data_IF_506393563111
#
_entry.id   IF_506393563111
#
_cell.length_a   1.000
_cell.length_b   1.000
_cell.length_c   1.000
_cell.angle_alpha   90.00
_cell.angle_beta   90.00
_cell.angle_gamma   90.00
#
_symmetry.space_group_name_H-M   'P 1'
#
loop_
_entity.id
_entity.type
_entity.pdbx_description
1 polymer ?
#
# COMPACT_ATOMS: atom_id res chain seq x y z
N UNK A 1 -15.24 -24.41 1.20
CA UNK A 1 -15.75 -23.27 2.72
C UNK A 1 -14.54 -23.47 3.32
N UNK A 2 -13.70 -23.87 3.95
CA UNK A 2 -12.38 -24.17 5.51
C UNK A 2 -11.19 -22.80 3.85
N UNK A 3 -10.40 -23.23 3.33
CA UNK A 3 -10.13 -23.14 2.40
C UNK A 3 -10.48 -20.98 1.99
N UNK A 4 -11.20 -21.06 1.31
CA UNK A 4 -12.13 -19.56 1.67
C UNK A 4 -12.04 -18.79 2.44
N UNK A 5 -12.64 -19.77 3.55
CA UNK A 5 -12.03 -19.15 5.31
C UNK A 5 -10.70 -18.74 6.27
N UNK A 6 -9.68 -19.50 5.44
CA UNK A 6 -8.56 -19.39 5.91
C UNK A 6 -7.83 -18.30 5.42
N UNK A 7 -8.09 -17.98 3.62
CA UNK A 7 -7.65 -17.24 2.69
C UNK A 7 -8.40 -16.29 3.78
N UNK A 8 -9.03 -15.97 3.99
CA UNK A 8 -10.16 -14.62 4.51
C UNK A 8 -9.45 -13.89 5.73
N UNK A 9 -9.08 -14.56 6.33
CA UNK A 9 -8.78 -14.95 7.95
C UNK A 9 -7.43 -14.34 7.80
N UNK A 10 -6.42 -14.75 6.95
CA UNK A 10 -5.42 -14.54 6.33
C UNK A 10 -4.94 -13.03 6.08
N UNK A 11 -6.06 -12.54 4.78
CA UNK A 11 -5.93 -11.27 4.30
C UNK A 11 -6.34 -10.07 5.73
N UNK A 12 -7.19 -10.21 6.37
CA UNK A 12 -7.72 -9.61 7.71
C UNK A 12 -7.07 -9.64 8.56
N UNK A 13 -5.66 -10.51 8.64
CA UNK A 13 -4.41 -10.38 9.56
C UNK A 13 -3.46 -9.35 8.85
N UNK A 14 -3.60 -10.37 7.83
CA UNK A 14 -2.18 -8.87 7.41
C UNK A 14 -2.72 -7.39 7.32
N UNK A 15 -3.83 -7.01 7.61
CA UNK A 15 -4.37 -5.67 8.11
C UNK A 15 -3.98 -5.11 9.28
N UNK A 16 -3.76 -5.86 9.90
CA UNK A 16 -3.31 -5.65 11.74
C UNK A 16 -2.48 -4.25 11.33
N UNK A 17 -0.91 -4.63 10.70
CA UNK A 17 0.20 -4.06 10.66
C UNK A 17 -0.15 -2.67 10.77
N UNK A 18 -1.20 -2.07 9.67
CA UNK A 18 -1.37 -0.93 9.03
C UNK A 18 -2.15 -0.15 9.80
N UNK A 19 -2.89 -0.84 11.11
CA UNK A 19 -3.58 0.10 11.99
C UNK A 19 -2.43 0.45 12.91
N UNK A 20 -1.15 0.02 13.13
CA UNK A 20 -0.11 0.45 13.89
C UNK A 20 0.60 1.19 13.43
N UNK A 21 0.73 1.46 12.03
CA UNK A 21 1.46 2.15 10.81
C UNK A 21 1.96 3.68 11.28
N UNK A 22 0.59 4.13 12.06
CA UNK A 22 0.72 5.65 12.76
C UNK A 22 1.68 6.02 13.98
N UNK A 23 1.48 4.72 14.67
CA UNK A 23 1.83 4.74 16.27
C UNK A 23 3.59 4.36 15.31
N UNK A 24 4.05 3.53 15.35
CA UNK A 24 5.20 2.91 14.39
C UNK A 24 5.67 4.49 13.88
N UNK A 25 5.66 5.21 13.13
CA UNK A 25 5.55 6.21 12.15
C UNK A 25 6.75 7.23 13.40
N UNK A 26 5.37 7.68 14.12
CA UNK A 26 5.72 8.57 15.71
C UNK A 26 6.81 7.86 16.34
N UNK A 27 6.83 6.56 16.35
CA UNK A 27 8.06 6.32 17.16
C UNK A 27 9.27 6.02 16.48
N UNK A 28 9.64 6.35 14.77
CA UNK A 28 10.38 5.96 14.24
C UNK A 28 11.11 7.36 14.71
N UNK A 29 10.75 8.68 14.14
CA UNK A 29 10.77 9.81 14.07
C UNK A 29 11.53 10.28 15.29
N UNK A 30 11.01 9.73 16.70
CA UNK A 30 11.68 10.35 17.51
C UNK A 30 13.08 9.00 18.05
N UNK A 31 13.29 8.30 17.11
CA UNK A 31 14.36 7.43 17.10
C UNK A 31 15.61 8.38 16.89
N UNK A 32 16.41 8.22 18.08
CA UNK A 32 18.15 8.65 17.49
C UNK A 32 18.36 8.22 16.94
N UNK A 33 19.38 6.68 17.27
CA UNK A 33 20.07 5.86 16.26
C UNK A 33 19.76 5.33 15.02
N UNK A 34 18.96 5.69 14.37
CA UNK A 34 17.95 5.02 12.83
C UNK A 34 18.77 4.27 12.42
N UNK A 35 20.34 4.30 11.96
CA UNK A 35 20.99 3.15 11.86
C UNK A 35 20.89 1.45 12.33
N UNK A 36 20.90 1.79 13.66
CA UNK A 36 21.03 0.44 14.66
C UNK A 36 19.71 -0.12 14.87
N UNK A 37 18.61 0.67 14.61
CA UNK A 37 17.40 0.69 15.16
C UNK A 37 16.94 -0.33 13.85
N UNK A 38 17.60 -0.20 12.51
CA UNK A 38 16.96 -0.47 11.05
C UNK A 38 18.14 -2.64 11.59
N UNK A 39 19.01 -2.17 11.82
CA UNK A 39 20.08 -3.29 11.84
C UNK A 39 19.43 -4.62 12.76
N UNK A 40 18.57 -4.15 13.86
CA UNK A 40 17.90 -4.68 15.04
C UNK A 40 17.16 -5.34 14.41
N UNK A 41 16.13 -4.29 13.92
CA UNK A 41 15.02 -4.69 12.82
C UNK A 41 14.98 -5.96 12.14
N UNK A 42 16.36 -5.44 11.12
CA UNK A 42 16.07 -6.98 10.08
C UNK A 42 16.89 -8.61 11.19
N UNK A 43 17.55 -8.26 11.97
CA UNK A 43 18.21 -9.45 12.59
C UNK A 43 16.68 -9.85 13.61
N UNK A 44 15.97 -8.97 13.98
CA UNK A 44 14.59 -9.66 14.75
C UNK A 44 13.91 -10.25 13.59
N UNK A 45 13.75 -9.63 12.42
CA UNK A 45 12.97 -10.40 11.32
C UNK A 45 13.77 -11.88 11.02
N UNK A 46 14.96 -12.10 10.80
CA UNK A 46 15.71 -13.17 10.39
C UNK A 46 15.29 -13.82 11.34
N UNK A 47 15.56 -13.59 12.60
CA UNK A 47 14.45 -14.61 13.85
C UNK A 47 13.37 -15.18 14.05
N UNK A 48 12.33 -14.51 13.04
CA UNK A 48 10.58 -14.50 13.24
C UNK A 48 10.99 -15.06 11.91
N UNK A 49 11.57 -15.36 10.71
CA UNK A 49 11.46 -16.35 9.71
C UNK A 49 12.16 -17.58 9.89
N UNK A 50 13.00 -17.48 10.70
CA UNK A 50 13.51 -19.07 11.66
C UNK A 50 12.74 -19.76 11.69
N UNK A 51 11.68 -19.12 13.00
CA UNK A 51 10.82 -19.97 13.92
C UNK A 51 9.57 -20.18 13.20
N UNK A 52 9.59 -19.20 11.92
CA UNK A 52 8.33 -19.91 10.96
C UNK A 52 8.51 -20.98 10.32
N UNK A 53 9.99 -21.08 9.68
CA UNK A 53 10.47 -22.21 9.32
C UNK A 53 10.14 -23.72 10.14
N UNK A 54 10.81 -23.04 11.31
CA UNK A 54 9.74 -24.26 11.95
C UNK A 54 8.98 -25.13 12.05
N UNK A 55 7.58 -23.85 12.37
CA UNK A 55 6.66 -23.99 12.74
C UNK A 55 5.44 -24.28 11.25
N UNK A 56 6.02 -24.09 10.59
CA UNK A 56 4.93 -24.01 9.23
C UNK A 56 5.06 -25.49 8.67
N UNK A 57 6.09 -26.59 8.97
CA UNK A 57 5.67 -28.45 9.19
C UNK A 57 4.54 -28.62 9.67
N UNK A 58 3.89 -28.40 10.62
CA UNK A 58 3.24 -28.10 11.47
C UNK A 58 1.59 -27.98 10.74
N UNK A 59 0.93 -28.82 10.12
CA UNK A 59 -0.24 -28.96 9.74
C UNK A 59 -1.41 -28.97 11.17
N UNK A 60 -1.10 -27.73 11.60
CA UNK A 60 -2.55 -27.38 12.79
C UNK A 60 -2.93 -26.13 12.68
N UNK A 61 -3.79 -25.82 13.94
CA UNK A 61 -4.53 -24.85 14.00
C UNK A 61 -3.63 -23.60 14.76
N UNK A 62 -2.41 -24.37 15.53
CA UNK A 62 -1.84 -23.35 16.65
C UNK A 62 -0.60 -22.93 15.40
N UNK A 63 -0.05 -23.61 14.44
CA UNK A 63 1.06 -23.30 13.37
C UNK A 63 0.44 -22.17 12.26
N UNK A 64 -0.45 -22.40 12.14
CA UNK A 64 -1.29 -21.41 11.27
C UNK A 64 -1.27 -19.99 12.20
N UNK A 65 -1.66 -20.29 13.33
CA UNK A 65 -2.07 -19.18 14.16
C UNK A 65 -0.70 -17.87 14.38
N UNK A 66 0.38 -19.41 14.60
CA UNK A 66 1.63 -18.66 14.82
C UNK A 66 2.12 -17.88 13.85
N UNK A 67 2.41 -18.71 12.78
CA UNK A 67 2.35 -18.11 11.20
C UNK A 67 1.56 -16.40 11.05
N UNK A 68 0.67 -16.37 11.37
CA UNK A 68 -0.15 -14.86 11.29
C UNK A 68 0.67 -13.91 12.04
N UNK A 69 0.44 -14.31 12.87
CA UNK A 69 1.07 -13.68 14.35
C UNK A 69 2.66 -13.00 13.83
N UNK A 70 3.54 -14.06 13.80
CA UNK A 70 5.00 -13.55 13.06
C UNK A 70 4.72 -13.04 11.87
N UNK A 71 3.94 -13.00 11.06
CA UNK A 71 4.10 -12.00 9.59
C UNK A 71 3.25 -10.51 10.25
N UNK A 72 2.34 -10.73 11.13
CA UNK A 72 1.93 -9.06 11.62
C UNK A 72 3.32 -8.42 12.26
N UNK A 73 4.08 -9.12 13.12
CA UNK A 73 4.61 -8.57 14.26
C UNK A 73 6.05 -8.16 12.89
N UNK A 74 6.45 -8.75 11.49
CA UNK A 74 7.44 -8.51 10.54
C UNK A 74 6.93 -7.50 10.01
N UNK A 75 5.62 -7.20 9.49
CA UNK A 75 5.16 -6.22 8.72
C UNK A 75 5.26 -4.98 9.50
N UNK A 76 5.14 -5.28 11.06
CA UNK A 76 5.08 -3.73 12.06
C UNK A 76 6.72 -3.44 11.91
N UNK A 77 7.29 -4.33 11.69
CA UNK A 77 8.77 -4.27 12.40
C UNK A 77 9.22 -3.32 10.48
N UNK A 78 8.63 -3.86 9.71
CA UNK A 78 8.80 -3.34 8.26
C UNK A 78 9.11 -2.17 8.20
N UNK A 79 7.46 -1.74 8.66
CA UNK A 79 6.91 0.28 8.96
C UNK A 79 7.44 0.80 9.68
N UNK A 80 8.13 0.07 10.77
CA UNK A 80 9.22 0.87 11.56
C UNK A 80 10.72 1.16 11.11
N UNK A 81 11.29 0.23 9.93
CA UNK A 81 12.37 0.43 9.61
C UNK A 81 12.12 1.27 8.17
N UNK A 82 10.65 1.07 7.40
CA UNK A 82 10.66 2.08 6.80
C UNK A 82 11.15 3.73 7.28
N UNK A 83 10.00 3.97 8.37
CA UNK A 83 9.48 5.53 8.86
C UNK A 83 11.53 5.70 9.15
N UNK A 84 12.12 4.73 9.73
CA UNK A 84 14.01 5.14 9.94
C UNK A 84 14.38 5.84 8.34
N UNK A 85 13.84 4.77 7.21
CA UNK A 85 15.16 5.11 6.69
C UNK A 85 14.49 6.50 5.60
N UNK A 86 13.38 6.90 5.41
CA UNK A 86 13.09 8.47 4.95
C UNK A 86 13.81 9.63 5.45
N UNK A 87 13.88 9.82 6.88
CA UNK A 87 15.07 11.22 7.74
C UNK A 87 16.70 10.74 7.14
N UNK A 88 17.07 9.75 6.94
CA UNK A 88 18.36 9.07 6.53
C UNK A 88 18.19 9.44 4.77
N UNK A 89 17.56 9.40 4.24
CA UNK A 89 17.39 9.85 2.43
C UNK A 89 17.69 11.35 2.63
N UNK A 90 16.86 11.81 3.21
CA UNK A 90 16.76 13.23 3.37
C UNK A 90 17.63 13.80 3.67
N UNK A 91 18.62 13.40 5.24
CA UNK A 91 20.13 14.26 5.09
C UNK A 91 21.41 13.72 4.58
N UNK A 92 21.27 12.72 3.78
CA UNK A 92 21.90 12.71 2.85
C UNK A 92 22.31 12.69 1.21
N UNK A 93 20.87 13.12 1.13
CA UNK A 93 20.97 13.31 -0.42
C UNK A 93 20.64 14.94 -0.61
N UNK A 94 21.26 15.93 -1.42
CA UNK A 94 21.16 16.84 -1.43
C UNK A 94 19.50 17.38 -2.08
N UNK A 95 19.33 18.32 -1.77
CA UNK A 95 17.87 19.31 -1.88
C UNK A 95 16.79 18.44 -3.26
N UNK A 96 18.14 19.36 -4.17
CA UNK A 96 17.92 19.24 -5.43
C UNK A 96 17.99 17.76 -5.96
N UNK A 97 18.36 16.78 -5.69
CA UNK A 97 18.37 15.48 -5.87
C UNK A 97 17.49 14.47 -4.96
N UNK A 98 16.65 14.98 -4.21
CA UNK A 98 15.85 14.24 -3.29
C UNK A 98 14.65 13.53 -4.09
N UNK A 99 14.04 14.35 -5.19
CA UNK A 99 13.08 13.91 -5.62
C UNK A 99 13.33 12.27 -6.79
N UNK A 100 14.63 12.16 -6.87
CA UNK A 100 15.19 11.20 -7.82
C UNK A 100 15.68 10.43 -6.96
N UNK A 101 15.94 10.51 -5.84
CA UNK A 101 16.72 9.45 -4.41
C UNK A 101 15.03 8.56 -4.28
N UNK A 102 13.77 9.63 -3.82
CA UNK A 102 12.70 9.37 -3.58
C UNK A 102 12.15 8.20 -4.65
N UNK A 103 12.45 8.47 -5.66
CA UNK A 103 12.22 7.64 -7.31
C UNK A 103 12.53 6.28 -7.64
N UNK A 104 13.79 6.44 -7.66
CA UNK A 104 14.83 5.77 -7.24
C UNK A 104 14.57 4.31 -6.12
N UNK A 105 14.14 4.78 -4.40
CA UNK A 105 13.68 3.96 -3.70
C UNK A 105 12.31 3.38 -4.11
N UNK A 106 11.44 4.17 -4.82
CA UNK A 106 10.37 3.38 -5.27
C UNK A 106 10.21 2.70 -6.57
N UNK A 107 11.22 2.56 -7.33
CA UNK A 107 11.25 1.78 -7.94
C UNK A 107 12.09 0.58 -7.45
N UNK A 108 12.88 0.51 -6.65
CA UNK A 108 14.05 -0.55 -5.93
C UNK A 108 12.78 -1.52 -5.55
N UNK A 109 11.96 -0.51 -4.75
CA UNK A 109 10.56 -1.34 -3.91
C UNK A 109 10.04 -2.34 -4.81
N UNK A 110 9.25 -1.87 -6.00
CA UNK A 110 8.70 -2.24 -6.75
C UNK A 110 9.59 -3.31 -7.45
N UNK A 111 10.59 -3.24 -8.07
CA UNK A 111 11.18 -4.60 -8.91
C UNK A 111 11.52 -5.69 -7.86
N UNK A 112 12.13 -4.97 -6.45
CA UNK A 112 12.04 -6.19 -5.49
C UNK A 112 10.78 -7.03 -5.13
N UNK A 113 9.86 -6.24 -4.75
CA UNK A 113 8.56 -7.19 -4.77
C UNK A 113 8.10 -7.97 -5.96
N UNK A 114 8.47 -7.81 -7.42
CA UNK A 114 8.10 -8.59 -8.19
C UNK A 114 8.87 -9.50 -8.09
N UNK A 115 10.64 -9.46 -8.34
CA UNK A 115 11.54 -10.28 -7.93
C UNK A 115 11.57 -11.08 -7.18
N UNK A 116 10.90 -10.85 -5.48
CA UNK A 116 10.74 -11.47 -4.53
C UNK A 116 9.53 -13.05 -4.55
N UNK A 117 8.65 -12.12 -5.46
CA UNK A 117 7.41 -12.82 -5.43
C UNK A 117 7.57 -13.75 -6.30
N UNK A 118 7.94 -13.53 -7.90
CA UNK A 118 8.79 -14.28 -8.75
C UNK A 118 9.31 -15.60 -8.34
N UNK A 119 10.49 -15.12 -7.83
CA UNK A 119 11.77 -16.04 -7.68
C UNK A 119 10.78 -17.10 -5.95
N UNK A 120 9.94 -16.35 -4.67
CA UNK A 120 9.16 -17.36 -3.69
C UNK A 120 8.51 -18.74 -4.78
N UNK A 121 7.56 -18.06 -5.68
CA UNK A 121 6.80 -18.91 -6.47
C UNK A 121 7.63 -19.96 -7.28
N UNK A 122 8.74 -19.77 -7.84
CA UNK A 122 9.90 -20.74 -8.55
C UNK A 122 10.66 -21.61 -7.31
N UNK A 123 10.90 -20.45 -6.55
CA UNK A 123 11.22 -21.72 -5.17
C UNK A 123 10.54 -22.76 -4.71
N UNK A 124 9.12 -22.25 -4.51
CA UNK A 124 8.34 -22.95 -3.99
C UNK A 124 7.92 -24.41 -5.05
N UNK A 125 7.88 -24.52 -6.35
CA UNK A 125 7.87 -25.15 -7.37
C UNK A 125 8.68 -26.06 -7.39
N UNK A 126 10.42 -25.39 -7.21
CA UNK A 126 11.34 -26.50 -7.46
C UNK A 126 11.78 -27.55 -5.97
N UNK A 127 10.52 -26.57 -4.80
CA UNK A 127 11.38 -27.24 -3.88
C UNK A 127 9.90 -28.31 -3.16
N UNK A 128 9.24 -28.97 -4.35
CA UNK A 128 7.69 -29.21 -3.98
C UNK A 128 6.84 -28.94 -3.03
N UNK A 129 6.54 -27.72 -3.11
CA UNK A 129 5.57 -26.37 -2.21
C UNK A 129 6.45 -26.81 -0.32
N UNK A 130 7.89 -26.64 -0.14
CA UNK A 130 8.45 -26.89 0.94
C UNK A 130 8.52 -24.75 1.82
N UNK A 131 7.36 -24.99 1.93
CA UNK A 131 7.55 -23.65 2.91
C UNK A 131 8.37 -23.63 3.72
N UNK A 132 9.20 -24.28 4.67
CA UNK A 132 10.24 -24.19 5.55
C UNK A 132 11.33 -23.63 5.24
N UNK A 133 11.42 -24.46 3.71
CA UNK A 133 12.74 -23.76 3.07
C UNK A 133 12.70 -22.26 2.61
N UNK A 134 11.36 -22.17 1.87
CA UNK A 134 11.11 -20.39 1.32
C UNK A 134 11.31 -19.78 2.68
N UNK A 135 10.80 -20.07 3.82
CA UNK A 135 10.94 -19.07 5.27
C UNK A 135 12.38 -18.89 5.89
N UNK A 136 12.97 -20.40 5.33
CA UNK A 136 14.80 -20.15 5.96
C UNK A 136 15.64 -19.20 5.11
N UNK A 137 15.01 -19.15 3.66
CA UNK A 137 15.70 -18.01 3.16
C UNK A 137 15.40 -17.01 2.67
N UNK A 138 14.27 -16.57 3.50
CA UNK A 138 13.88 -15.58 3.78
C UNK A 138 14.54 -14.97 4.74
N UNK A 139 14.54 -15.54 6.29
CA UNK A 139 15.61 -15.67 7.41
C UNK A 139 16.60 -15.14 6.41
N UNK A 140 17.17 -15.51 5.99
CA UNK A 140 18.81 -14.90 5.03
C UNK A 140 19.09 -14.26 4.77
N UNK A 141 17.70 -13.80 4.09
CA UNK A 141 17.88 -12.13 3.32
C UNK A 141 17.74 -11.44 4.15
N UNK A 142 16.98 -11.32 5.22
CA UNK A 142 16.91 -10.41 6.61
C UNK A 142 17.92 -10.71 7.23
N UNK A 143 18.70 -11.19 6.95
CA UNK A 143 20.08 -11.30 8.02
C UNK A 143 21.23 -10.68 6.87
N UNK A 144 21.38 -11.24 5.73
CA UNK A 144 21.90 -10.37 5.03
C UNK A 144 22.15 -8.75 4.89
N UNK A 145 20.74 -8.39 4.49
CA UNK A 145 20.23 -7.51 4.88
C UNK A 145 20.93 -6.41 6.15
N UNK A 146 20.63 -6.80 7.48
CA UNK A 146 20.91 -6.63 8.39
C UNK A 146 22.76 -6.24 8.47
N UNK A 147 23.38 -7.07 8.07
CA UNK A 147 24.93 -7.10 7.97
C UNK A 147 25.08 -5.95 6.67
N UNK A 148 24.52 -5.92 5.79
CA UNK A 148 24.71 -4.78 4.72
C UNK A 148 24.77 -3.95 5.68
N UNK A 149 23.72 -3.36 6.07
CA UNK A 149 23.48 -1.93 6.66
C UNK A 149 24.41 -2.42 8.21
N UNK A 150 25.02 -3.17 8.80
CA UNK A 150 25.91 -3.22 10.04
C UNK A 150 27.18 -2.48 9.25
N UNK A 151 27.64 -3.27 8.57
CA UNK A 151 29.05 -2.62 7.59
C UNK A 151 28.88 -0.98 6.92
N UNK A 152 28.04 -0.68 6.57
CA UNK A 152 27.33 0.56 6.01
C UNK A 152 27.18 1.81 7.32
N UNK A 153 26.79 1.26 8.70
CA UNK A 153 26.36 2.03 9.89
C UNK A 153 27.28 3.15 9.85
N UNK A 154 29.08 3.52 9.98
CA UNK A 154 29.76 4.47 10.16
C UNK A 154 29.46 5.93 8.68
N UNK A 155 29.13 4.92 7.30
CA UNK A 155 28.51 6.19 6.58
C UNK A 155 27.01 6.48 6.32
N UNK A 156 26.50 5.75 7.19
CA UNK A 156 24.64 6.12 7.07
C UNK A 156 24.56 6.74 8.08
N UNK A 157 25.73 6.58 9.67
CA UNK A 157 25.18 7.89 10.58
C UNK A 157 24.83 9.47 10.62
N UNK A 158 23.67 9.14 11.28
CA UNK A 158 23.79 10.89 11.30
C UNK A 158 24.25 11.85 11.88
N UNK A 159 24.71 12.82 11.36
CA UNK A 159 25.49 13.71 12.65
C UNK A 159 24.28 14.69 12.91
N UNK A 160 24.11 14.59 14.64
CA UNK A 160 23.21 15.09 15.50
C UNK A 160 23.70 16.63 15.07
N UNK A 161 22.50 17.14 14.29
CA UNK A 161 22.06 18.55 14.08
C UNK A 161 21.33 19.02 15.06
N UNK A 162 21.56 20.28 15.72
CA UNK A 162 20.87 20.73 17.09
C UNK A 162 19.35 20.79 16.47
N UNK A 163 18.99 20.94 15.48
CA UNK A 163 17.76 21.22 15.12
C UNK A 163 16.60 20.18 15.47
N UNK A 164 17.08 19.50 16.19
CA UNK A 164 15.96 18.00 16.38
C UNK A 164 15.61 18.03 18.16
N UNK A 165 15.81 19.44 18.23
CA UNK A 165 15.65 20.09 20.02
C UNK A 165 14.51 20.84 20.23
N UNK A 166 14.36 21.68 18.77
CA UNK A 166 13.55 22.42 18.68
C UNK A 166 11.93 22.54 18.13
N UNK A 167 11.80 21.04 17.68
CA UNK A 167 10.58 20.69 16.46
C UNK A 167 9.74 19.70 17.86
N UNK A 168 10.19 19.57 19.05
CA UNK A 168 9.83 18.98 20.13
C UNK A 168 9.24 20.32 21.33
N UNK A 169 8.92 21.72 20.78
CA UNK A 169 9.01 22.29 21.86
C UNK A 169 7.44 23.28 20.79
N UNK A 170 7.12 22.59 19.81
CA UNK A 170 5.83 23.66 19.11
C UNK A 170 4.86 22.70 19.72
N UNK A 171 3.87 23.35 20.77
CA UNK A 171 2.43 23.38 20.98
C UNK A 171 1.64 22.28 20.87
N UNK A 172 1.34 21.82 21.94
CA UNK A 172 0.46 20.82 21.79
C UNK A 172 -1.14 21.09 21.91
N UNK A 173 -1.26 21.35 20.87
CA UNK A 173 -2.57 22.04 20.65
C UNK A 173 -3.28 20.52 20.65
N UNK A 174 -4.73 20.92 21.35
CA UNK A 174 -5.30 19.56 21.64
C UNK A 174 -6.23 18.69 20.17
N UNK A 175 -5.83 17.72 20.46
CA UNK A 175 -5.98 16.88 19.04
C UNK A 175 -6.95 17.42 18.82
N UNK A 176 -7.93 17.63 18.90
CA UNK A 176 -9.42 17.99 18.10
C UNK A 176 -9.03 19.52 17.54
N UNK A 177 -8.37 20.74 17.32
CA UNK A 177 -7.78 21.60 17.22
C UNK A 177 -6.80 21.25 16.27
N UNK A 178 -6.00 20.39 16.38
CA UNK A 178 -4.86 20.03 15.44
C UNK A 178 -5.87 19.25 13.91
N UNK A 179 -6.97 18.66 14.17
CA UNK A 179 -7.81 17.57 13.22
C UNK A 179 -8.79 18.91 12.74
N UNK A 180 -9.17 19.84 13.28
CA UNK A 180 -9.79 21.21 12.33
C UNK A 180 -8.95 21.99 11.99
N UNK A 181 -7.76 22.35 12.24
CA UNK A 181 -7.06 23.09 11.06
C UNK A 181 -6.61 22.36 9.53
N UNK A 182 -6.20 21.23 10.49
CA UNK A 182 -5.64 20.76 9.05
C UNK A 182 -6.91 20.23 8.36
N UNK A 183 -8.14 19.86 8.56
CA UNK A 183 -9.29 19.77 7.77
C UNK A 183 -9.38 21.54 6.95
N UNK A 184 -9.54 22.30 7.85
CA UNK A 184 -9.54 24.07 7.04
C UNK A 184 -8.59 23.68 6.10
N UNK A 185 -7.28 23.66 6.39
CA UNK A 185 -6.26 23.48 5.30
C UNK A 185 -6.55 22.80 4.10
N UNK A 186 -6.71 21.57 4.39
CA UNK A 186 -7.44 20.83 3.09
C UNK A 186 -8.64 21.29 2.61
N UNK A 187 -9.86 22.03 3.21
CA UNK A 187 -10.60 22.23 2.38
C UNK A 187 -10.33 23.94 1.20
N UNK A 188 -9.13 24.54 1.97
CA UNK A 188 -8.68 25.60 1.53
C UNK A 188 -8.02 25.32 -0.16
N UNK A 189 -6.84 24.24 0.30
CA UNK A 189 -6.35 23.43 -1.03
C UNK A 189 -7.19 22.86 -1.88
N UNK A 190 -8.11 21.95 -1.84
CA UNK A 190 -8.92 21.56 -3.06
C UNK A 190 -10.06 22.59 -3.62
N UNK A 191 -10.65 23.79 -2.66
CA UNK A 191 -11.27 25.22 -3.41
C UNK A 191 -10.23 25.92 -4.20
N UNK A 192 -8.87 25.74 -4.25
CA UNK A 192 -7.90 26.86 -4.77
C UNK A 192 -7.79 25.82 -5.86
N UNK A 193 -8.01 24.71 -5.94
CA UNK A 193 -7.86 23.91 -7.10
C UNK A 193 -9.04 23.75 -7.91
N UNK A 194 -10.16 24.33 -7.72
CA UNK A 194 -11.19 24.05 -8.47
C UNK A 194 -12.34 23.52 -8.18
N UNK A 195 -12.19 23.13 -6.68
CA UNK A 195 -13.35 21.66 -6.33
C UNK A 195 -13.72 22.78 -5.35
N UNK A 196 -14.85 22.44 -5.52
CA UNK A 196 -15.99 23.28 -4.75
C UNK A 196 -16.65 22.01 -3.20
N UNK A 197 -17.14 20.68 -3.63
CA UNK A 197 -17.78 20.15 -2.76
C UNK A 197 -16.28 18.78 -2.17
N UNK A 198 -15.54 19.33 -1.41
CA UNK A 198 -14.68 18.85 -1.08
C UNK A 198 -14.61 17.26 -0.09
N UNK A 199 -15.81 17.45 0.40
CA UNK A 199 -16.43 16.68 1.11
C UNK A 199 -16.90 15.28 0.26
N UNK A 200 -17.26 15.48 -0.71
CA UNK A 200 -17.50 14.24 -1.30
C UNK A 200 -16.30 13.81 -2.58
N UNK A 201 -15.61 14.89 -2.86
CA UNK A 201 -13.73 14.48 -3.44
C UNK A 201 -13.22 13.86 -2.16
N UNK A 202 -13.29 13.82 -1.11
CA UNK A 202 -12.51 12.98 0.12
C UNK A 202 -13.04 11.61 -0.16
N UNK A 203 -14.50 11.59 0.29
CA UNK A 203 -14.87 10.64 0.06
C UNK A 203 -14.85 9.67 -0.79
N UNK A 204 -15.02 9.99 -2.20
CA UNK A 204 -14.86 9.51 -3.20
C UNK A 204 -13.41 8.53 -3.74
N UNK A 205 -11.84 9.72 -3.01
CA UNK A 205 -10.72 9.16 -2.90
C UNK A 205 -10.87 7.96 -2.08
N UNK A 206 -11.77 8.06 -0.44
CA UNK A 206 -11.53 7.36 0.54
C UNK A 206 -12.35 5.76 -0.24
N UNK A 207 -13.31 5.83 -0.61
CA UNK A 207 -14.29 4.57 -1.44
C UNK A 207 -13.02 3.59 -2.80
N UNK A 208 -12.20 4.52 -3.49
CA UNK A 208 -11.54 4.26 -4.71
C UNK A 208 -10.40 3.42 -3.88
N UNK A 209 -10.05 3.97 -2.63
CA UNK A 209 -8.73 3.54 -2.37
C UNK A 209 -9.59 2.06 -1.34
N UNK A 210 -10.85 1.64 -1.12
CA UNK A 210 -11.29 1.51 -0.12
C UNK A 210 -11.31 -0.46 -1.63
N UNK A 211 -12.15 0.43 -2.45
CA UNK A 211 -12.70 -0.63 -3.68
C UNK A 211 -11.00 -0.92 -4.12
N UNK A 212 -10.36 -0.10 -4.58
CA UNK A 212 -8.73 -0.56 -4.94
C UNK A 212 -7.69 -1.70 -3.84
N UNK A 213 -7.94 -1.08 -2.58
CA UNK A 213 -7.05 -2.16 -1.92
C UNK A 213 -8.01 -3.59 -1.91
N UNK A 214 -9.08 -3.86 -1.32
CA UNK A 214 -9.94 -5.12 -1.83
C UNK A 214 -9.81 -6.24 -3.10
N UNK A 215 -9.61 -5.75 -3.77
CA UNK A 215 -9.22 -6.04 -5.35
C UNK A 215 -8.59 -7.67 -5.13
N UNK A 216 -7.16 -7.37 -4.20
CA UNK A 216 -6.40 -8.30 -3.96
C UNK A 216 -7.03 -9.30 -3.52
N UNK A 217 -7.73 -8.85 -2.22
CA UNK A 217 -8.33 -9.85 -1.45
C UNK A 217 -9.10 -10.63 -2.12
N UNK A 218 -10.29 -9.88 -2.84
CA UNK A 218 -11.47 -10.36 -3.74
C UNK A 218 -10.65 -11.71 -4.99
N UNK A 219 -9.74 -11.32 -5.26
CA UNK A 219 -8.88 -12.14 -6.16
C UNK A 219 -8.24 -13.38 -5.79
N UNK A 220 -8.02 -13.18 -4.66
CA UNK A 220 -7.74 -14.34 -4.23
C UNK A 220 -8.46 -15.26 -3.80
N UNK A 221 -9.54 -15.22 -3.33
CA UNK A 221 -10.84 -15.55 -3.20
C UNK A 221 -11.45 -16.15 -3.88
N UNK A 222 -11.94 -15.43 -5.01
CA UNK A 222 -11.93 -15.53 -6.45
C UNK A 222 -11.44 -16.69 -7.37
N UNK A 223 -9.99 -16.94 -7.62
CA UNK A 223 -9.84 -17.61 -8.57
C UNK A 223 -9.26 -19.08 -7.75
N UNK A 224 -9.57 -19.23 -6.64
CA UNK A 224 -10.36 -20.41 -5.37
C UNK A 224 -10.90 -21.22 -6.34
N UNK A 225 -12.36 -21.00 -7.15
CA UNK A 225 -13.17 -21.36 -7.86
C UNK A 225 -13.34 -21.04 -9.25
N UNK A 226 -12.92 -20.13 -10.05
CA UNK A 226 -12.53 -19.68 -11.05
C UNK A 226 -11.09 -19.46 -11.99
N UNK A 227 -10.70 -20.21 -12.81
CA UNK A 227 -9.53 -20.55 -13.28
C UNK A 227 -8.94 -18.91 -14.48
N UNK A 228 -7.93 -18.66 -14.29
CA UNK A 228 -7.53 -17.89 -15.32
C UNK A 228 -6.84 -18.50 -16.44
N UNK A 229 -7.36 -18.87 -17.63
CA UNK A 229 -7.42 -20.26 -18.48
C UNK A 229 -7.30 -20.95 -17.86
N UNK A 230 -5.60 -21.95 -18.21
CA UNK A 230 -5.65 -23.26 -17.46
C UNK A 230 -4.79 -23.11 -15.87
N UNK A 231 -4.06 -21.83 -15.94
CA UNK A 231 -3.12 -21.64 -14.80
C UNK A 231 -3.94 -21.86 -13.66
N UNK A 232 -2.51 -22.79 -12.62
CA UNK A 232 -3.09 -22.93 -11.21
C UNK A 232 -3.71 -21.89 -10.61
N UNK A 233 -4.10 -21.95 -9.35
CA UNK A 233 -3.89 -20.88 -8.37
C UNK A 233 -3.27 -20.21 -8.09
N UNK A 234 -2.18 -20.36 -8.01
CA UNK A 234 -0.42 -19.68 -7.62
C UNK A 234 -0.38 -18.86 -8.79
N UNK A 235 -0.64 -19.66 -10.03
CA UNK A 235 0.13 -18.49 -11.08
C UNK A 235 -0.78 -18.02 -11.44
N UNK A 236 -1.80 -18.08 -11.53
CA UNK A 236 -3.23 -17.01 -11.23
C UNK A 236 -2.75 -16.01 -10.69
N UNK A 237 -2.98 -16.19 -9.16
CA UNK A 237 -2.54 -15.03 -8.75
C UNK A 237 -1.25 -14.43 -8.74
N UNK A 238 -0.10 -15.25 -9.39
CA UNK A 238 1.04 -14.57 -9.72
C UNK A 238 0.89 -13.51 -10.78
N UNK A 239 -0.04 -13.97 -11.75
CA UNK A 239 0.11 -13.20 -12.77
C UNK A 239 -0.66 -11.87 -12.83
N UNK A 240 -1.76 -12.34 -12.24
CA UNK A 240 -2.68 -10.87 -11.87
C UNK A 240 -1.60 -9.73 -10.88
N UNK A 241 -1.23 -9.97 -10.01
CA UNK A 241 -0.21 -9.78 -9.24
C UNK A 241 0.99 -8.66 -9.94
N UNK A 242 1.30 -9.64 -10.87
CA UNK A 242 3.24 -9.21 -11.93
C UNK A 242 2.19 -8.05 -12.86
N UNK A 243 0.74 -8.32 -13.13
CA UNK A 243 0.27 -7.39 -14.05
C UNK A 243 -0.26 -6.12 -13.57
N UNK A 244 -0.22 -5.93 -12.45
CA UNK A 244 -1.18 -4.97 -11.79
C UNK A 244 0.24 -4.24 -11.17
N UNK A 245 1.31 -4.68 -11.20
CA UNK A 245 3.11 -3.71 -10.51
C UNK A 245 3.60 -3.22 -11.67
N UNK A 246 3.29 -4.29 -12.97
CA UNK A 246 3.61 -3.97 -14.46
C UNK A 246 3.29 -2.32 -14.52
N UNK A 247 1.46 -2.21 -14.60
CA UNK A 247 0.81 -1.14 -14.85
C UNK A 247 0.88 0.12 -14.08
N UNK A 248 1.32 -0.46 -12.68
CA UNK A 248 2.00 1.06 -11.99
C UNK A 248 3.09 1.23 -11.90
N UNK A 249 4.31 0.91 -12.17
CA UNK A 249 5.44 0.88 -12.53
C UNK A 249 5.35 1.69 -14.58
N UNK A 250 4.69 1.58 -15.07
CA UNK A 250 4.35 1.77 -16.51
C UNK A 250 3.86 3.43 -16.26
N UNK A 251 2.93 3.37 -15.54
CA UNK A 251 2.42 4.64 -15.44
C UNK A 251 2.98 5.53 -14.59
N UNK A 252 3.87 5.32 -13.60
CA UNK A 252 5.14 6.33 -13.38
C UNK A 252 6.26 6.58 -14.31
N UNK A 253 6.38 5.75 -15.00
CA UNK A 253 7.12 6.51 -16.19
C UNK A 253 6.96 7.13 -17.31
N UNK A 254 5.39 7.05 -17.28
CA UNK A 254 4.59 7.81 -18.64
C UNK A 254 4.36 8.77 -17.69
N UNK A 255 4.59 9.56 -16.73
CA UNK A 255 4.06 11.07 -16.57
C UNK A 255 3.50 12.08 -17.06
N UNK A 256 3.84 12.30 -17.97
CA UNK A 256 3.21 13.63 -18.95
C UNK A 256 2.19 12.91 -20.32
N UNK A 257 2.10 11.31 -19.91
CA UNK A 257 0.77 11.70 -21.21
C UNK A 257 -0.21 11.75 -21.47
N UNK A 258 -1.12 11.05 -21.87
CA UNK A 258 -2.21 12.13 -22.04
C UNK A 258 -3.26 11.84 -20.42
N UNK A 259 -3.35 10.91 -19.92
CA UNK A 259 -3.89 11.31 -18.27
C UNK A 259 -3.35 12.01 -17.40
N UNK A 260 -1.81 11.83 -17.59
CA UNK A 260 -1.01 13.12 -16.78
C UNK A 260 -1.45 14.03 -16.68
N UNK A 261 -1.85 14.88 -17.42
CA UNK A 261 -2.07 16.06 -18.27
C UNK A 261 -3.75 16.35 -17.98
N UNK A 262 -4.43 15.18 -17.48
CA UNK A 262 -5.71 15.16 -16.69
C UNK A 262 -5.74 16.31 -15.75
N UNK A 263 -7.26 16.60 -15.34
CA UNK A 263 -7.44 17.29 -14.31
C UNK A 263 -7.27 15.59 -12.89
N UNK A 264 -7.67 16.48 -11.54
CA UNK A 264 -7.34 15.25 -10.98
C UNK A 264 -8.64 14.82 -10.99
N UNK A 265 -9.91 15.10 -11.10
CA UNK A 265 -11.83 14.41 -10.80
C UNK A 265 -12.03 13.63 -12.39
N UNK A 266 -11.10 14.45 -13.25
CA UNK A 266 -11.25 13.68 -14.46
C UNK A 266 -10.37 11.78 -14.39
N UNK A 267 -9.47 11.71 -13.79
CA UNK A 267 -8.34 11.07 -13.47
C UNK A 267 -9.04 9.74 -12.25
N UNK A 268 -10.25 10.50 -11.42
CA UNK A 268 -10.35 9.76 -10.71
C UNK A 268 -12.08 9.12 -11.07
N UNK A 269 -12.52 9.83 -12.06
CA UNK A 269 -13.60 9.28 -13.16
C UNK A 269 -13.03 8.22 -13.57
N UNK A 270 -12.21 8.11 -14.47
CA UNK A 270 -11.69 6.87 -15.21
C UNK A 270 -11.06 6.08 -14.23
N UNK A 271 -10.81 6.29 -13.36
CA UNK A 271 -10.56 5.14 -12.14
C UNK A 271 -11.31 4.21 -11.51
N UNK A 272 -12.44 5.12 -11.21
CA UNK A 272 -13.79 4.81 -11.04
C UNK A 272 -14.99 3.87 -12.53
N UNK A 273 -14.91 4.13 -12.92
CA UNK A 273 -15.13 3.85 -14.14
C UNK A 273 -14.36 2.41 -14.46
N UNK A 274 -13.05 2.47 -14.38
CA UNK A 274 -12.13 1.21 -14.67
C UNK A 274 -12.61 0.29 -13.58
N UNK A 275 -13.06 0.51 -12.01
CA UNK A 275 -13.50 -0.40 -11.26
C UNK A 275 -14.25 -1.21 -11.36
N UNK A 276 -16.03 -0.26 -12.04
CA UNK A 276 -17.23 -0.72 -12.54
C UNK A 276 -16.87 -1.65 -13.36
N UNK A 277 -15.57 -1.50 -14.48
CA UNK A 277 -15.18 -2.84 -15.61
C UNK A 277 -14.64 -3.77 -14.63
N UNK A 278 -13.73 -3.53 -14.04
CA UNK A 278 -13.34 -4.76 -13.28
C UNK A 278 -14.46 -5.61 -12.60
N UNK A 279 -15.75 -5.09 -11.85
CA UNK A 279 -16.46 -5.44 -11.10
C UNK A 279 -17.43 -6.08 -11.82
N UNK A 280 -17.92 -5.62 -13.39
CA UNK A 280 -18.86 -6.78 -14.08
C UNK A 280 -18.11 -6.83 -14.81
N UNK A 281 -17.02 -7.02 -15.47
CA UNK A 281 -16.51 -8.25 -16.08
C UNK A 281 -16.26 -9.81 -14.99
N UNK A 282 -15.74 -9.52 -14.06
CA UNK A 282 -15.65 -10.67 -12.94
C UNK A 282 -17.17 -11.46 -12.79
N UNK A 283 -18.02 -10.42 -12.60
CA UNK A 283 -19.48 -10.77 -11.86
C UNK A 283 -20.18 -11.53 -13.41
N UNK A 284 -20.01 -11.68 -14.38
CA UNK A 284 -19.75 -12.22 -15.64
C UNK A 284 -18.59 -13.19 -15.97
N UNK A 285 -17.68 -13.67 -14.97
CA UNK A 285 -16.63 -14.93 -15.37
C UNK A 285 -15.75 -14.22 -16.12
N UNK A 286 -15.82 -12.93 -16.88
CA UNK A 286 -14.95 -12.96 -17.64
C UNK A 286 -13.54 -12.45 -17.13
N UNK A 287 -12.99 -13.36 -17.02
CA UNK A 287 -11.43 -13.36 -15.81
C UNK A 287 -10.61 -12.53 -16.64
N UNK A 288 -10.16 -12.50 -17.87
CA UNK A 288 -9.09 -12.26 -18.82
C UNK A 288 -9.06 -10.55 -18.78
N UNK A 289 -10.93 -10.41 -19.08
CA UNK A 289 -11.30 -8.99 -19.41
C UNK A 289 -11.15 -8.17 -18.31
N UNK A 290 -11.77 -8.61 -16.71
CA UNK A 290 -11.12 -8.28 -15.69
C UNK A 290 -9.68 -7.96 -15.70
N UNK A 291 -8.96 -9.12 -15.21
CA UNK A 291 -7.26 -8.67 -15.27
C UNK A 291 -6.80 -7.66 -16.88
N UNK A 292 -7.46 -7.59 -17.87
CA UNK A 292 -7.53 -6.04 -19.37
C UNK A 292 -7.74 -4.50 -18.18
N UNK A 293 -8.55 -4.49 -17.63
CA UNK A 293 -9.42 -3.66 -17.03
C UNK A 293 -8.61 -3.63 -15.47
N UNK A 294 -7.90 -4.13 -14.70
CA UNK A 294 -7.00 -3.98 -13.41
C UNK A 294 -6.50 -3.02 -14.19
N UNK A 295 -5.23 -4.08 -14.90
CA UNK A 295 -4.05 -3.24 -15.60
C UNK A 295 -4.52 -1.51 -16.11
N UNK A 296 -4.97 -1.50 -16.68
CA UNK A 296 -5.70 -0.50 -17.37
C UNK A 296 -5.97 0.81 -16.20
N UNK A 297 -6.99 0.06 -14.96
CA UNK A 297 -7.18 1.60 -14.23
C UNK A 297 -5.86 1.46 -13.13
N UNK A 298 -5.30 0.25 -12.54
CA UNK A 298 -4.21 0.88 -12.14
C UNK A 298 -3.27 1.81 -12.92
N UNK A 299 -3.01 1.63 -14.45
CA UNK A 299 -2.08 2.63 -14.65
C UNK A 299 -2.70 4.07 -14.61
N UNK A 300 -3.91 4.24 -14.93
CA UNK A 300 -4.61 5.75 -14.53
C UNK A 300 -4.45 5.91 -13.08
N UNK A 301 -4.47 4.62 -12.17
CA UNK A 301 -4.95 5.54 -10.88
C UNK A 301 -3.20 5.61 -10.41
N UNK A 302 -1.99 5.13 -10.89
CA UNK A 302 -1.04 5.35 -10.42
C UNK A 302 -0.54 7.27 -10.83
N UNK A 303 -1.34 7.63 -11.49
CA UNK A 303 -0.96 9.17 -11.57
C UNK A 303 -1.70 10.22 -11.12
N UNK A 304 -2.68 9.27 -10.14
CA UNK A 304 -3.75 10.09 -8.91
C UNK A 304 -2.81 10.79 -7.85
N UNK A 305 -1.93 9.97 -6.99
CA UNK A 305 -1.11 10.02 -6.15
C UNK A 305 0.27 11.18 -6.44
N UNK A 306 0.72 11.07 -7.34
CA UNK A 306 1.64 12.36 -7.83
C UNK A 306 0.62 13.83 -8.03
N UNK A 307 -0.27 13.86 -8.75
CA UNK A 307 -1.21 14.92 -8.63
C UNK A 307 -1.55 15.56 -7.90
N UNK A 308 -1.99 14.60 -6.85
CA UNK A 308 -2.81 14.65 -5.06
C UNK A 308 -1.53 15.64 -4.84
N UNK A 309 0.03 15.11 -4.41
CA UNK A 309 1.17 15.34 -3.89
C UNK A 309 1.68 16.68 -4.50
N UNK A 310 1.54 17.24 -5.49
CA UNK A 310 1.92 18.20 -6.74
C UNK A 310 0.93 19.35 -6.07
N UNK A 311 -0.28 18.95 -6.21
CA UNK A 311 -1.45 20.09 -5.78
C UNK A 311 -1.40 20.59 -4.33
N UNK A 312 -1.29 19.84 -3.24
CA UNK A 312 -0.31 19.98 -2.18
C UNK A 312 0.60 20.86 -2.12
N UNK A 313 1.51 20.71 -2.87
CA UNK A 313 3.36 21.49 -2.94
C UNK A 313 2.49 22.54 -3.59
N UNK A 314 1.95 23.02 -4.42
CA UNK A 314 1.53 23.93 -4.57
C UNK A 314 0.89 24.89 -4.30
N UNK A 315 -0.02 24.72 -3.28
CA UNK A 315 -1.27 25.51 -2.68
C UNK A 315 -1.09 25.80 -1.22
N UNK A 316 -0.02 25.02 -0.17
CA UNK A 316 0.17 24.71 1.39
C UNK A 316 1.74 25.63 1.04
N UNK A 317 1.71 26.29 2.27
CA UNK A 317 2.97 26.79 3.16
C UNK A 317 3.73 25.43 3.72
N UNK A 318 5.18 25.63 3.87
CA UNK A 318 5.54 24.62 4.24
C UNK A 318 6.26 23.83 5.36
N UNK A 319 5.25 24.67 6.43
CA UNK A 319 4.92 24.39 8.17
C UNK A 319 3.77 23.71 8.05
N UNK A 320 2.58 23.57 7.58
CA UNK A 320 1.58 23.00 7.23
C UNK A 320 1.24 21.66 6.15
N UNK A 321 2.47 22.00 5.04
CA UNK A 321 2.46 20.19 4.30
C UNK A 321 2.65 19.25 4.75
N UNK A 322 3.71 19.26 5.60
CA UNK A 322 4.03 17.67 6.52
C UNK A 322 2.79 17.18 6.91
N UNK A 323 2.24 18.15 7.64
CA UNK A 323 0.90 17.80 8.74
C UNK A 323 -0.22 17.37 8.17
N UNK A 324 -0.32 17.69 6.97
CA UNK A 324 -1.41 17.91 6.41
C UNK A 324 -1.25 16.55 4.84
N UNK A 325 -0.51 16.89 4.38
CA UNK A 325 -0.04 15.68 3.92
C UNK A 325 0.28 13.80 4.61
N UNK A 326 0.63 14.12 5.40
CA UNK A 326 0.67 12.75 6.40
C UNK A 326 -0.85 12.59 6.75
N UNK A 327 -2.05 13.54 7.04
CA UNK A 327 -3.25 13.34 7.80
C UNK A 327 -4.43 12.53 6.34
N UNK A 328 -3.38 13.11 5.23
CA UNK A 328 -4.15 12.83 3.49
C UNK A 328 -4.08 11.53 3.66
N UNK A 329 -2.26 10.46 3.98
CA UNK A 329 -2.18 9.74 3.70
C UNK A 329 -2.32 8.57 4.67
N UNK A 330 -2.80 9.04 5.53
CA UNK A 330 -3.40 8.45 6.81
C UNK A 330 -5.21 8.16 6.29
N UNK A 331 -5.47 8.95 6.35
CA UNK A 331 -6.87 9.20 5.66
C UNK A 331 -7.22 7.66 4.74
N UNK A 332 -6.30 7.84 3.93
CA UNK A 332 -6.35 6.97 2.30
C UNK A 332 -5.68 5.49 2.83
N UNK A 333 -5.03 5.19 3.61
CA UNK A 333 -4.01 4.06 4.20
C UNK A 333 -5.13 3.63 4.85
N UNK A 334 -5.79 4.08 5.53
CA UNK A 334 -6.79 3.52 6.88
C UNK A 334 -8.28 3.17 5.64
N UNK A 335 -8.57 3.45 4.66
CA UNK A 335 -9.33 3.06 4.16
C UNK A 335 -9.38 1.83 3.36
N UNK A 336 -8.23 1.60 2.96
CA UNK A 336 -7.67 0.01 1.97
C UNK A 336 -7.87 -1.13 3.21
N UNK A 337 -7.43 -1.05 4.30
CA UNK A 337 -8.36 -2.35 4.92
C UNK A 337 -9.38 -2.42 5.41
N UNK A 338 -10.34 -1.36 5.48
CA UNK A 338 -11.44 -1.58 5.63
C UNK A 338 -12.74 -2.00 4.43
N UNK A 339 -12.05 -1.49 3.25
CA UNK A 339 -12.05 -2.34 1.85
C UNK A 339 -11.85 -4.07 2.33
N UNK A 340 -10.49 -4.03 2.00
CA UNK A 340 -9.96 -5.28 1.96
C UNK A 340 -10.60 -6.59 2.95
N UNK A 341 -11.16 -5.78 4.88
CA UNK A 341 -11.92 -6.84 5.69
C UNK A 341 -13.23 -6.93 5.14
N UNK A 342 -13.91 -6.15 4.65
CA UNK A 342 -14.99 -6.16 4.28
C UNK A 342 -15.82 -6.93 2.86
N UNK A 343 -15.01 -6.57 2.18
CA UNK A 343 -15.00 -7.59 1.05
C UNK A 343 -14.51 -8.84 0.87
N UNK A 344 -13.45 -8.89 2.02
CA UNK A 344 -12.85 -10.80 2.16
C UNK A 344 -13.86 -11.65 2.79
N UNK A 345 -15.09 -10.93 3.87
CA UNK A 345 -15.78 -11.50 4.39
C UNK A 345 -17.03 -11.51 3.40
N UNK A 346 -17.58 -10.93 2.76
CA UNK A 346 -18.73 -10.89 1.61
C UNK A 346 -18.01 -11.77 0.77
N UNK A 347 -17.15 -12.02 0.41
CA UNK A 347 -16.26 -12.93 -0.67
C UNK A 347 -16.30 -13.76 -0.44
N UNK A 348 -16.38 -14.79 0.85
CA UNK A 348 -16.43 -16.09 1.34
C UNK A 348 -17.31 -16.60 1.42
N UNK A 349 -18.66 -15.35 1.81
CA UNK A 349 -19.62 -16.47 1.88
C UNK A 349 -20.84 -16.22 0.32
N UNK A 350 -20.20 -15.28 -0.62
CA UNK A 350 -20.82 -15.18 -1.57
C UNK A 350 -19.85 -14.46 -2.76
N UNK A 351 -19.31 -14.99 -3.49
CA UNK A 351 -18.28 -14.26 -4.77
C UNK A 351 -19.01 -13.51 -5.61
N UNK A 352 -20.39 -14.01 -6.30
CA UNK A 352 -21.36 -13.06 -6.98
C UNK A 352 -21.77 -11.84 -6.40
N UNK A 353 -22.36 -11.67 -5.33
CA UNK A 353 -22.77 -10.66 -4.04
C UNK A 353 -21.97 -9.62 -3.88
N UNK A 354 -20.09 -10.31 -3.83
CA UNK A 354 -19.17 -9.30 -3.58
C UNK A 354 -19.10 -8.35 -4.72
N UNK A 355 -18.62 -9.31 -6.49
CA UNK A 355 -19.08 -8.55 -7.42
C UNK A 355 -20.19 -7.77 -7.48
N UNK A 356 -21.14 -7.77 -7.19
CA UNK A 356 -22.38 -6.99 -7.33
C UNK A 356 -21.94 -5.57 -6.26
N UNK A 357 -22.09 -5.83 -5.18
CA UNK A 357 -21.50 -4.90 -4.36
C UNK A 357 -20.56 -3.97 -5.00
N UNK A 358 -19.35 -4.70 -5.15
CA UNK A 358 -18.22 -3.64 -5.56
C UNK A 358 -18.82 -2.86 -6.54
N UNK A 359 -19.52 -3.37 -7.93
CA UNK A 359 -20.51 -2.45 -8.74
C UNK A 359 -20.94 -1.32 -8.55
N UNK A 360 -22.05 -1.68 -7.19
CA UNK A 360 -22.70 -0.69 -6.59
C UNK A 360 -22.08 0.68 -6.28
N UNK A 361 -20.58 0.07 -5.29
CA UNK A 361 -19.97 1.09 -4.60
C UNK A 361 -19.25 2.10 -5.68
N UNK A 362 -18.88 1.26 -6.89
CA UNK A 362 -18.38 1.66 -7.71
C UNK A 362 -18.80 2.88 -8.41
N UNK A 363 -20.19 2.51 -8.98
CA UNK A 363 -21.22 3.38 -9.66
C UNK A 363 -21.43 4.55 -8.26
N UNK A 364 -21.55 4.30 -7.47
CA UNK A 364 -21.51 5.05 -6.49
C UNK A 364 -20.07 6.53 -6.13
N UNK A 365 -19.06 5.89 -6.18
CA UNK A 365 -18.35 6.42 -6.83
C UNK A 365 -17.92 7.51 -8.07
N UNK A 366 -18.55 6.85 -9.33
CA UNK A 366 -18.59 7.75 -10.57
C UNK A 366 -19.62 9.01 -10.18
N UNK A 367 -20.57 8.64 -9.61
CA UNK A 367 -21.92 9.54 -9.03
C UNK A 367 -21.34 10.84 -8.52
N UNK A 368 -20.17 10.71 -7.47
CA UNK A 368 -19.33 11.65 -6.47
C UNK A 368 -18.38 12.11 -7.78
N UNK A 369 -17.62 11.67 -8.05
CA UNK A 369 -16.80 12.75 -8.93
C UNK A 369 -17.15 12.78 -10.24
N UNK A 370 -18.20 12.67 -10.78
CA UNK A 370 -19.26 13.49 -12.09
C UNK A 370 -19.65 14.41 -11.05
N UNK A 371 -20.12 14.61 -9.66
CA UNK A 371 -20.61 16.00 -9.49
C UNK A 371 -19.29 17.48 -9.40
N UNK A 372 -17.97 16.48 -8.59
CA UNK A 372 -17.02 17.20 -8.98
C UNK A 372 -16.27 18.17 -10.26
N UNK A 373 -16.92 17.18 -11.29
CA UNK A 373 -16.70 17.29 -12.46
C UNK A 373 -17.61 18.66 -13.09
N UNK A 374 -18.79 18.76 -12.53
CA UNK A 374 -19.56 19.70 -13.13
C UNK A 374 -19.61 21.06 -12.71
N UNK A 375 -18.50 21.16 -11.77
CA UNK A 375 -17.83 22.09 -11.33
C UNK A 375 -16.62 22.95 -11.90
N UNK A 376 -15.92 21.82 -13.00
CA UNK A 376 -14.62 22.36 -13.37
C UNK A 376 -15.24 22.86 -14.98
N UNK A 377 -16.16 23.18 -15.18
CA UNK A 377 -16.98 24.24 -16.82
C UNK A 377 -17.64 25.44 -15.89
#
# INVERSE_FOLDING_TARGET
>A
QQASFAVAMANIVMILPTLFTVFVGIRADYTRDKVKWMVYSGLFQAVLFFLAALVVQQASLFAFSSLCLINVISDVISDFAGGLRMPLIKEKVAEDDLMEAYSFNQFITYISAIGGQAFGVWLLGLSVNNFSLVAGINACFFLVSAVILFLGKSKLSLSMSSADGEILKNEKLPIKEQFLTIYRNLRLVFLKGGQKNFGFMIFAVLLINALGGALGSIYNIFFLSHSLLDFSYTEALFISQFCALLAIIISSLTGNDYFGKQSLPRLMMWVTVGLSLIGLANLFNQVVLGLLFLCSTLYVSGKVQPKISAMLLKNLAPEVLARTSNFLGLLFTLSIPVGTACFSLIAVWNIQLTWMLFVGLSLLAILLTVINLKNDI
#
